data_IF_113057005890
#
_entry.id   IF_113057005890
#
_cell.length_a   1.000
_cell.length_b   1.000
_cell.length_c   1.000
_cell.angle_alpha   90.00
_cell.angle_beta   90.00
_cell.angle_gamma   90.00
#
_symmetry.space_group_name_H-M   'P 1'
#
loop_
_entity.id
_entity.type
_entity.pdbx_description
1 polymer ?
#
# COMPACT_ATOMS: atom_id res chain seq x y z
N UNK A 1 22.44 -3.10 -31.89
CA UNK A 1 23.00 -2.01 -31.55
C UNK A 1 23.87 -2.38 -30.79
N UNK A 2 25.43 -2.28 -31.25
CA UNK A 2 26.69 -2.62 -30.45
C UNK A 2 27.18 -1.52 -29.85
N UNK A 3 27.05 -1.92 -28.31
CA UNK A 3 27.13 -0.89 -26.89
C UNK A 3 28.84 -0.78 -27.06
N UNK A 4 29.86 0.26 -27.55
CA UNK A 4 31.16 0.84 -26.76
C UNK A 4 31.14 1.21 -25.56
N UNK A 5 32.31 0.31 -25.54
CA UNK A 5 32.59 0.47 -23.68
C UNK A 5 33.70 1.28 -23.91
N UNK A 6 34.02 1.73 -25.11
CA UNK A 6 35.24 3.32 -24.75
C UNK A 6 34.74 4.22 -24.39
N UNK A 7 35.13 5.17 -23.74
CA UNK A 7 34.99 6.21 -23.29
C UNK A 7 34.66 7.51 -24.46
N UNK A 8 33.87 8.12 -24.79
CA UNK A 8 33.82 9.41 -25.85
C UNK A 8 34.80 10.79 -25.16
N UNK A 9 35.68 10.59 -26.44
CA UNK A 9 36.31 11.88 -26.50
C UNK A 9 36.08 13.13 -25.91
N UNK A 10 34.71 13.42 -25.48
CA UNK A 10 34.36 14.56 -25.10
C UNK A 10 33.99 14.87 -23.24
N UNK A 11 33.95 15.75 -22.85
CA UNK A 11 33.77 15.89 -21.65
C UNK A 11 32.76 16.51 -21.08
N UNK A 12 31.94 16.11 -20.27
CA UNK A 12 30.65 16.40 -19.70
C UNK A 12 31.27 17.92 -18.85
N UNK A 13 30.09 18.65 -19.00
CA UNK A 13 30.24 20.28 -18.52
C UNK A 13 28.76 20.31 -17.63
N UNK A 14 29.24 20.60 -16.54
CA UNK A 14 28.10 20.78 -15.72
C UNK A 14 27.52 22.52 -14.93
N UNK A 15 27.49 23.31 -16.44
CA UNK A 15 27.62 24.71 -16.39
C UNK A 15 26.13 25.08 -16.70
N UNK A 16 25.07 24.50 -17.36
CA UNK A 16 23.69 25.22 -17.76
C UNK A 16 22.55 24.88 -16.55
N UNK A 17 22.38 25.55 -16.03
CA UNK A 17 21.37 26.00 -15.05
C UNK A 17 20.15 25.49 -15.57
N UNK A 18 19.65 25.66 -17.20
CA UNK A 18 18.42 25.69 -17.12
C UNK A 18 18.08 23.68 -17.34
N UNK A 19 19.14 23.13 -17.11
CA UNK A 19 18.58 21.50 -17.08
C UNK A 19 18.21 21.33 -15.89
N UNK A 20 16.93 20.24 -15.75
CA UNK A 20 16.54 19.64 -15.10
C UNK A 20 16.44 18.03 -15.00
N UNK A 21 16.23 17.36 -14.19
CA UNK A 21 16.50 16.07 -13.90
C UNK A 21 15.18 15.27 -13.98
N UNK A 22 14.63 16.00 -13.73
CA UNK A 22 12.77 15.65 -13.06
C UNK A 22 11.74 16.21 -13.92
N UNK A 23 11.70 16.68 -14.67
CA UNK A 23 10.57 17.84 -15.55
C UNK A 23 9.37 16.77 -15.05
N UNK A 24 9.28 15.52 -15.75
CA UNK A 24 7.87 15.40 -14.64
C UNK A 24 6.84 15.36 -13.03
N UNK A 25 8.18 15.72 -12.59
CA UNK A 25 7.64 16.39 -11.32
C UNK A 25 6.80 17.36 -11.31
N UNK A 26 7.11 18.43 -12.40
CA UNK A 26 5.69 19.21 -12.94
C UNK A 26 4.32 19.15 -12.70
N UNK A 27 3.93 18.32 -13.66
CA UNK A 27 2.34 17.39 -13.54
C UNK A 27 1.95 16.64 -12.33
N UNK A 28 2.94 16.22 -11.76
CA UNK A 28 2.47 15.31 -10.37
C UNK A 28 2.07 16.60 -9.80
N UNK A 29 3.33 17.37 -9.59
CA UNK A 29 3.10 18.39 -8.39
C UNK A 29 2.16 19.26 -8.67
N UNK A 30 1.38 20.12 -9.99
CA UNK A 30 0.58 20.09 -10.44
C UNK A 30 -0.98 19.75 -10.00
N UNK A 31 -1.02 18.08 -10.33
CA UNK A 31 -1.76 17.57 -10.02
C UNK A 31 -2.72 17.25 -8.17
N UNK A 32 -1.25 17.62 -7.28
CA UNK A 32 -1.10 17.74 -5.96
C UNK A 32 -1.36 18.69 -5.43
N UNK A 33 -1.29 19.91 -5.94
CA UNK A 33 -1.86 21.51 -6.21
C UNK A 33 -3.48 21.20 -6.58
N UNK A 34 -3.71 20.88 -7.70
CA UNK A 34 -5.38 21.14 -7.48
C UNK A 34 -5.86 20.12 -7.14
N UNK A 35 -6.20 18.81 -6.84
CA UNK A 35 -6.33 17.94 -5.61
C UNK A 35 -5.98 18.67 -4.16
N UNK A 36 -5.83 19.86 -4.13
CA UNK A 36 -5.65 20.57 -2.70
C UNK A 36 -4.61 19.81 -1.77
N UNK A 37 -3.62 19.17 -1.98
CA UNK A 37 -2.62 18.60 -0.83
C UNK A 37 -1.91 20.16 0.05
N UNK A 38 -1.46 20.86 -0.76
CA UNK A 38 -1.04 22.60 0.00
C UNK A 38 -2.01 22.80 1.00
N UNK A 39 -2.89 22.80 0.56
CA UNK A 39 -4.27 23.57 1.37
C UNK A 39 -4.97 22.43 3.04
N UNK A 40 -4.61 21.08 2.76
CA UNK A 40 -4.89 20.08 3.37
C UNK A 40 -3.59 20.05 4.30
N UNK A 41 -2.65 20.42 3.92
CA UNK A 41 -1.19 20.41 4.50
C UNK A 41 -1.12 21.67 5.75
N UNK A 42 -1.60 22.38 5.35
CA UNK A 42 -1.78 23.95 6.24
C UNK A 42 -2.44 23.91 6.66
N UNK A 43 -3.62 23.24 6.89
CA UNK A 43 -5.62 23.25 7.44
C UNK A 43 -5.40 22.45 8.81
N UNK A 44 -4.30 20.95 8.44
CA UNK A 44 -4.74 19.86 9.30
C UNK A 44 -3.37 19.62 10.07
N UNK A 45 -1.90 19.84 9.40
CA UNK A 45 -0.65 20.17 10.20
C UNK A 45 -0.28 20.72 11.03
N UNK A 46 -0.63 21.11 12.51
CA UNK A 46 -0.33 22.13 13.05
C UNK A 46 0.84 21.39 13.99
N UNK A 47 1.74 21.88 13.93
CA UNK A 47 3.03 21.85 14.89
C UNK A 47 3.17 23.13 15.98
N UNK A 48 2.92 22.69 17.16
CA UNK A 48 3.43 24.08 18.07
C UNK A 48 4.18 23.53 18.91
N UNK A 49 5.57 23.86 18.61
CA UNK A 49 7.07 23.40 19.28
C UNK A 49 7.08 24.53 20.55
N UNK A 50 7.53 23.77 21.25
CA UNK A 50 7.57 24.32 22.49
C UNK A 50 9.27 25.28 22.59
N UNK A 51 9.80 25.23 21.58
CA UNK A 51 10.93 26.21 21.68
C UNK A 51 10.91 27.41 20.18
N UNK A 52 11.66 28.66 20.87
CA UNK A 52 12.03 29.42 19.87
C UNK A 52 12.71 29.25 18.44
N UNK A 53 13.72 28.36 18.62
CA UNK A 53 14.53 28.07 17.35
C UNK A 53 13.54 26.27 16.82
N UNK A 54 12.24 26.04 16.75
CA UNK A 54 12.05 24.73 16.23
C UNK A 54 12.05 24.28 14.63
N UNK A 55 12.03 23.79 14.29
CA UNK A 55 11.58 23.10 12.67
C UNK A 55 10.67 23.32 12.32
N UNK A 56 9.57 23.76 13.19
CA UNK A 56 8.18 23.68 13.46
C UNK A 56 7.78 24.25 12.38
N UNK A 57 8.24 25.96 12.34
CA UNK A 57 7.52 27.45 11.17
C UNK A 57 7.26 25.95 9.69
N UNK A 58 6.19 26.76 9.45
CA UNK A 58 5.97 26.37 7.79
C UNK A 58 6.18 24.98 7.16
N UNK A 59 5.12 23.79 8.14
CA UNK A 59 5.48 22.84 7.95
C UNK A 59 4.54 21.95 6.33
N UNK A 60 3.96 22.82 5.88
CA UNK A 60 2.96 22.60 5.08
C UNK A 60 4.03 22.32 3.80
N UNK A 61 4.85 23.49 3.36
CA UNK A 61 5.80 23.54 2.13
C UNK A 61 6.96 22.40 1.93
N UNK A 62 7.33 22.07 3.81
CA UNK A 62 8.94 21.50 3.83
C UNK A 62 7.76 19.76 4.03
N UNK A 63 6.96 19.45 4.26
CA UNK A 63 6.11 18.38 3.67
C UNK A 63 5.79 17.89 1.90
N UNK A 64 5.51 19.27 1.15
CA UNK A 64 5.92 18.70 -0.15
C UNK A 64 6.35 19.22 -0.55
N UNK A 65 8.10 19.50 -0.60
CA UNK A 65 9.27 19.22 -0.73
C UNK A 65 9.67 18.01 -0.55
N UNK A 66 9.00 17.31 0.75
CA UNK A 66 9.45 15.60 0.43
C UNK A 66 8.60 14.83 0.09
N UNK A 67 7.22 15.00 0.01
CA UNK A 67 5.91 14.25 -0.82
C UNK A 67 6.65 14.68 -2.44
N UNK A 68 7.74 15.63 -2.84
CA UNK A 68 8.02 15.57 -4.14
C UNK A 68 9.36 14.63 -4.31
N UNK A 69 10.28 15.30 -3.32
CA UNK A 69 11.67 14.12 -3.51
C UNK A 69 11.37 12.85 -3.29
N UNK A 70 9.99 12.19 -2.57
CA UNK A 70 10.05 10.59 -2.59
C UNK A 70 9.42 10.12 -4.06
N UNK A 71 8.78 11.30 -4.86
CA UNK A 71 8.13 11.03 -6.04
C UNK A 71 9.06 11.29 -7.32
N UNK A 72 10.31 11.82 -7.04
CA UNK A 72 11.71 11.76 -7.86
C UNK A 72 12.12 10.40 -7.30
N UNK A 73 11.90 9.58 -6.15
CA UNK A 73 12.66 8.88 -5.85
C UNK A 73 13.14 8.89 -4.48
N UNK A 74 13.38 9.53 -3.27
CA UNK A 74 14.26 9.95 -2.53
C UNK A 74 13.70 8.95 -1.43
N UNK A 75 14.38 7.62 -1.06
CA UNK A 75 14.44 6.94 0.31
C UNK A 75 15.10 7.10 1.47
N UNK A 76 15.96 8.74 0.95
CA UNK A 76 16.64 8.74 2.21
C UNK A 76 16.46 10.60 2.69
N UNK A 77 16.70 11.06 3.47
CA UNK A 77 16.46 12.65 3.62
C UNK A 77 17.17 13.55 2.61
N UNK A 78 18.56 12.62 2.20
CA UNK A 78 19.41 13.51 1.45
C UNK A 78 18.81 13.55 -0.28
N UNK A 79 18.65 12.89 -0.56
CA UNK A 79 18.49 12.79 -2.12
C UNK A 79 16.71 13.84 -2.33
N UNK A 80 16.65 14.56 -0.92
CA UNK A 80 15.48 15.30 -1.79
C UNK A 80 15.99 16.81 -2.44
N UNK A 81 17.52 16.39 -2.34
CA UNK A 81 18.34 17.41 -3.41
C UNK A 81 18.41 17.44 -4.55
N UNK A 82 17.97 16.29 -5.10
CA UNK A 82 17.62 15.97 -6.81
C UNK A 82 15.99 16.93 -6.79
N UNK A 83 15.24 17.18 -6.14
CA UNK A 83 14.03 18.83 -6.09
C UNK A 83 15.08 20.08 -6.15
N UNK A 84 16.39 20.18 -5.66
CA UNK A 84 17.18 21.40 -6.08
C UNK A 84 18.32 21.64 -6.63
N UNK A 85 18.66 20.66 -7.49
CA UNK A 85 20.04 20.66 -8.27
C UNK A 85 19.60 21.00 -9.62
N UNK A 86 20.26 21.91 -10.60
CA UNK A 86 20.47 22.40 -11.49
C UNK A 86 19.41 23.23 -12.00
N UNK A 87 18.90 23.21 -12.85
CA UNK A 87 17.11 24.27 -13.03
C UNK A 87 16.05 23.90 -12.22
N UNK A 88 16.34 22.62 -11.13
CA UNK A 88 14.88 22.42 -10.79
C UNK A 88 14.18 23.33 -9.80
N UNK A 89 15.37 24.47 -9.04
CA UNK A 89 15.03 25.42 -7.85
C UNK A 89 14.15 26.57 -9.22
N UNK A 90 14.10 26.92 -10.71
CA UNK A 90 13.19 27.33 -11.08
C UNK A 90 11.63 26.75 -11.27
N UNK A 91 11.66 25.77 -11.24
CA UNK A 91 10.26 24.69 -11.65
C UNK A 91 9.69 25.30 -10.27
N UNK A 92 10.21 25.29 -9.49
CA UNK A 92 9.60 25.20 -7.59
C UNK A 92 10.28 26.61 -6.75
N UNK A 93 8.88 27.41 -6.44
CA UNK A 93 9.44 28.28 -5.53
C UNK A 93 9.72 27.15 -3.78
N UNK A 94 10.89 27.82 -3.07
CA UNK A 94 10.47 27.74 -1.71
C UNK A 94 11.12 26.26 -1.53
N UNK A 95 11.78 25.47 -2.33
CA UNK A 95 12.03 24.49 -1.92
C UNK A 95 13.38 24.09 -0.94
N UNK A 96 12.56 23.25 0.47
CA UNK A 96 13.35 23.23 1.25
C UNK A 96 14.56 22.46 1.19
N UNK A 97 15.76 22.72 1.99
CA UNK A 97 17.05 21.88 2.22
C UNK A 97 16.60 20.28 2.76
N UNK A 98 17.30 19.02 2.54
CA UNK A 98 17.17 18.45 3.64
C UNK A 98 17.30 18.54 4.73
N UNK A 99 18.32 19.23 5.49
CA UNK A 99 18.50 19.50 6.85
C UNK A 99 17.06 20.19 7.68
N UNK A 100 16.67 21.17 7.24
CA UNK A 100 15.58 21.91 7.23
C UNK A 100 13.83 20.96 7.25
N UNK A 101 14.13 19.97 6.31
CA UNK A 101 13.01 19.11 6.59
C UNK A 101 12.88 18.21 7.47
N UNK A 102 14.57 17.20 7.17
CA UNK A 102 14.76 16.71 8.49
C UNK A 102 14.52 17.17 10.30
N UNK A 103 14.47 18.44 10.34
CA UNK A 103 14.55 19.34 11.76
C UNK A 103 12.99 18.92 12.17
N UNK A 104 12.06 19.29 10.64
CA UNK A 104 10.60 19.50 10.84
C UNK A 104 10.23 18.13 11.35
N UNK A 105 10.77 16.91 10.76
CA UNK A 105 10.16 15.69 10.89
C UNK A 105 10.44 15.22 12.44
N UNK A 106 11.67 15.48 12.61
CA UNK A 106 11.77 15.68 14.37
C UNK A 106 10.96 16.53 15.34
N UNK A 107 10.29 17.31 14.70
CA UNK A 107 9.01 17.86 15.98
C UNK A 107 7.83 16.97 15.44
N UNK A 108 8.03 15.97 15.04
CA UNK A 108 6.24 14.95 14.71
C UNK A 108 6.63 14.33 16.01
N UNK A 109 5.14 14.21 16.69
CA UNK A 109 4.59 13.57 17.50
C UNK A 109 3.53 12.37 17.51
N UNK A 110 3.00 11.70 18.01
CA UNK A 110 2.06 10.85 17.72
C UNK A 110 0.56 11.59 17.50
N UNK A 111 0.34 12.61 18.27
CA UNK A 111 -1.02 13.50 17.56
C UNK A 111 -0.53 14.49 15.86
N UNK A 112 0.50 14.83 15.96
CA UNK A 112 0.92 14.78 14.42
C UNK A 112 0.85 14.19 13.30
N UNK A 113 1.46 12.70 14.02
CA UNK A 113 1.19 11.75 12.74
C UNK A 113 -0.64 11.61 12.33
N UNK A 114 -0.77 11.68 13.47
CA UNK A 114 -2.36 11.72 13.18
C UNK A 114 -3.16 12.64 12.05
N UNK A 115 -2.82 13.81 12.84
CA UNK A 115 -2.99 14.80 11.67
C UNK A 115 -2.76 14.43 10.53
N UNK A 116 -1.42 14.18 9.58
CA UNK A 116 -0.72 13.80 8.56
C UNK A 116 -1.82 12.20 7.76
N UNK A 117 -2.18 11.73 8.87
CA UNK A 117 -3.53 10.01 8.35
C UNK A 117 -4.51 11.12 7.51
N UNK A 118 -4.75 12.47 8.31
CA UNK A 118 -6.14 12.52 7.90
C UNK A 118 -5.81 13.50 6.32
N UNK A 119 -4.69 14.24 6.51
CA UNK A 119 -4.39 14.60 5.09
C UNK A 119 -4.25 13.37 4.00
N UNK A 120 -3.34 12.24 4.48
CA UNK A 120 -3.55 11.18 3.15
C UNK A 120 -5.21 10.69 2.92
N UNK A 121 -5.58 10.87 3.76
CA UNK A 121 -7.45 10.24 3.47
C UNK A 121 -8.02 11.12 2.22
N UNK A 122 -7.72 12.61 2.95
CA UNK A 122 -8.87 13.22 2.62
C UNK A 122 -8.42 13.76 1.30
N UNK A 123 -6.90 13.99 0.52
CA UNK A 123 -6.36 13.88 -0.50
C UNK A 123 -6.30 12.79 -1.55
N UNK A 124 -6.50 11.46 -0.50
CA UNK A 124 -7.14 10.36 -2.12
C UNK A 124 -8.06 10.49 -2.27
N UNK A 125 -9.01 11.01 -1.16
CA UNK A 125 -10.79 11.32 -1.54
C UNK A 125 -10.66 12.43 -2.92
N UNK A 126 -10.12 13.69 -2.47
CA UNK A 126 -9.79 14.50 -3.91
C UNK A 126 -8.96 13.84 -4.85
N UNK A 127 -8.54 13.23 -4.71
CA UNK A 127 -7.65 12.58 -5.44
C UNK A 127 -8.46 11.70 -7.23
N UNK A 128 -9.47 11.09 -6.23
CA UNK A 128 -10.73 10.08 -6.76
C UNK A 128 -11.36 10.88 -7.26
N UNK A 129 -11.32 12.36 -6.93
CA UNK A 129 -12.57 12.90 -7.66
C UNK A 129 -12.13 13.70 -9.00
N UNK A 130 -11.08 13.84 -9.33
CA UNK A 130 -10.22 14.13 -10.24
C UNK A 130 -9.62 13.22 -11.11
N UNK A 131 -9.18 11.93 -10.36
CA UNK A 131 -8.22 11.30 -11.68
C UNK A 131 -9.34 9.72 -11.40
N UNK A 132 -9.88 9.19 -12.42
CA UNK A 132 -10.70 7.82 -11.92
C UNK A 132 -9.34 6.31 -11.59
N UNK A 133 -8.97 6.62 -10.35
CA UNK A 133 -8.31 5.63 -9.43
C UNK A 133 -8.92 4.55 -9.25
N UNK A 134 -10.12 4.32 -9.16
CA UNK A 134 -11.31 3.22 -8.87
C UNK A 134 -12.73 3.33 -9.40
N UNK A 135 -11.88 2.81 -11.10
CA UNK A 135 -12.77 2.41 -12.06
C UNK A 135 -13.91 1.91 -11.75
N UNK A 136 -15.36 1.90 -11.98
CA UNK A 136 -16.64 0.95 -11.64
C UNK A 136 -16.98 1.06 -10.15
N UNK A 137 -16.13 1.74 -9.04
CA UNK A 137 -16.44 1.81 -7.86
C UNK A 137 -18.09 1.96 -7.47
N UNK A 138 -18.62 3.16 -8.01
CA UNK A 138 -20.35 3.01 -7.76
C UNK A 138 -20.90 2.00 -8.06
N UNK A 139 -20.74 0.58 -8.99
CA UNK A 139 -21.72 -0.20 -9.41
C UNK A 139 -20.78 -1.71 -8.83
N UNK A 140 -19.33 -1.70 -9.27
CA UNK A 140 -18.48 -2.58 -9.12
C UNK A 140 -18.53 -3.03 -7.36
N UNK A 141 -17.83 -4.29 -7.39
CA UNK A 141 -16.99 -4.34 -5.95
C UNK A 141 -15.60 -3.71 -5.70
N UNK A 142 -15.51 -2.83 -4.17
CA UNK A 142 -14.25 -1.97 -3.89
C UNK A 142 -13.77 -3.65 -3.35
N UNK A 143 -12.28 -3.27 -3.13
CA UNK A 143 -11.56 -4.32 -2.46
C UNK A 143 -10.70 -3.53 -1.40
N UNK A 144 -11.10 -4.12 -0.61
CA UNK A 144 -10.03 -3.33 0.85
C UNK A 144 -8.75 -4.26 1.52
N UNK A 145 -8.09 -4.15 1.24
CA UNK A 145 -6.84 -5.08 1.45
C UNK A 145 -6.35 -4.85 2.80
N UNK A 146 -5.81 -5.59 4.18
CA UNK A 146 -5.07 -5.00 5.08
C UNK A 146 -4.12 -6.06 5.44
N UNK A 147 -2.60 -5.04 5.60
CA UNK A 147 -1.21 -6.04 5.70
C UNK A 147 -0.73 -5.34 6.51
N UNK A 148 0.42 -5.66 7.15
CA UNK A 148 1.84 -5.16 8.04
C UNK A 148 3.06 -5.45 7.27
N UNK A 149 3.76 -5.07 7.35
CA UNK A 149 5.71 -5.05 6.91
C UNK A 149 6.07 -4.56 8.10
N UNK A 150 7.39 -6.01 7.70
CA UNK A 150 8.48 -5.88 9.06
C UNK A 150 9.88 -4.56 8.19
N UNK A 151 9.79 -3.25 8.47
CA UNK A 151 11.10 -2.96 7.92
C UNK A 151 11.91 -2.93 8.85
N UNK A 152 13.05 -3.84 8.73
CA UNK A 152 14.81 -3.72 9.19
C UNK A 152 15.24 -2.09 9.29
N UNK A 153 15.23 -2.18 10.87
CA UNK A 153 16.57 -1.07 11.15
C UNK A 153 17.61 -1.40 11.51
N UNK A 154 18.56 -0.18 11.64
CA UNK A 154 19.90 0.12 11.88
C UNK A 154 20.57 0.76 12.67
N UNK A 155 21.16 0.39 13.89
CA UNK A 155 21.96 1.13 14.65
C UNK A 155 20.84 1.12 16.37
N UNK A 156 21.72 1.83 17.32
CA UNK A 156 21.58 1.29 18.40
C UNK A 156 20.08 2.17 19.35
N UNK A 157 20.16 3.76 18.79
CA UNK A 157 18.96 4.15 19.21
C UNK A 157 17.41 4.71 18.45
N UNK A 158 17.21 3.48 18.16
CA UNK A 158 16.00 3.61 17.51
C UNK A 158 14.38 3.49 17.80
N UNK A 159 14.07 4.27 18.38
CA UNK A 159 12.78 4.73 18.99
C UNK A 159 12.06 3.41 18.41
N UNK A 160 10.98 2.99 19.20
CA UNK A 160 10.03 1.96 18.88
C UNK A 160 10.75 0.51 18.19
N UNK A 161 11.68 0.45 18.03
CA UNK A 161 12.42 -0.79 17.23
C UNK A 161 12.78 -1.82 18.09
N UNK A 162 11.97 -2.82 17.28
CA UNK A 162 12.09 -4.33 18.31
C UNK A 162 11.64 -5.60 17.42
N UNK A 163 12.59 -6.69 18.02
CA UNK A 163 12.46 -8.18 17.15
C UNK A 163 10.75 -8.32 16.64
N UNK A 164 10.57 -8.00 15.28
CA UNK A 164 9.31 -8.38 15.10
C UNK A 164 9.35 -10.27 13.94
N UNK A 165 8.56 -10.90 13.59
CA UNK A 165 8.46 -11.80 12.49
C UNK A 165 8.92 -11.44 11.65
N UNK A 166 9.88 -11.82 10.60
CA UNK A 166 9.19 -11.33 9.03
C UNK A 166 9.66 -12.47 8.14
N UNK A 167 9.60 -12.77 7.26
CA UNK A 167 9.57 -14.04 6.08
C UNK A 167 10.82 -13.65 5.20
N UNK A 168 11.92 -14.62 5.02
CA UNK A 168 13.00 -14.35 3.67
C UNK A 168 12.70 -16.13 3.46
N UNK A 169 12.90 -16.09 1.68
CA UNK A 169 12.74 -17.12 1.11
C UNK A 169 11.80 -18.34 1.78
N UNK A 170 10.50 -17.85 2.10
CA UNK A 170 10.07 -18.68 2.71
C UNK A 170 10.10 -19.02 4.18
N UNK A 171 11.17 -18.80 4.77
CA UNK A 171 11.36 -19.39 6.07
C UNK A 171 11.41 -17.93 7.38
N UNK A 172 10.26 -18.32 8.23
CA UNK A 172 10.07 -16.86 9.21
C UNK A 172 11.31 -16.78 10.24
N UNK A 173 11.76 -15.54 10.12
CA UNK A 173 13.11 -15.12 11.00
C UNK A 173 12.58 -14.17 11.87
N UNK A 174 13.29 -13.88 12.80
CA UNK A 174 13.20 -12.67 13.85
C UNK A 174 14.17 -11.40 13.25
N UNK A 175 13.75 -10.26 13.18
CA UNK A 175 14.54 -8.94 12.50
C UNK A 175 14.25 -7.61 13.57
N UNK A 176 15.10 -6.88 13.99
CA UNK A 176 14.62 -5.56 14.52
C UNK A 176 14.46 -4.70 13.70
N UNK A 177 13.24 -4.16 13.75
CA UNK A 177 12.64 -3.38 12.95
C UNK A 177 11.43 -2.62 13.43
N UNK A 178 10.20 -2.16 12.54
CA UNK A 178 9.66 -0.82 12.75
C UNK A 178 8.30 -1.88 12.40
N UNK A 179 7.39 -1.77 12.37
CA UNK A 179 6.10 -2.48 11.36
C UNK A 179 4.75 -1.26 10.92
N UNK A 180 5.41 -0.95 9.41
CA UNK A 180 3.83 0.15 9.21
C UNK A 180 2.73 -1.08 9.23
N UNK A 181 1.61 -0.99 9.20
CA UNK A 181 0.42 -1.58 9.20
C UNK A 181 -0.28 -0.31 7.78
N UNK A 182 -0.74 -0.88 6.87
CA UNK A 182 -1.28 -0.66 5.87
C UNK A 182 -2.85 -0.78 5.65
N UNK A 183 -3.80 -0.09 4.91
CA UNK A 183 -5.02 -0.14 4.20
C UNK A 183 -4.53 -0.05 2.77
N UNK A 184 -5.88 -0.63 1.91
CA UNK A 184 -5.26 -0.16 0.57
C UNK A 184 -6.58 -0.46 -0.36
N UNK A 185 -7.30 0.57 -1.08
CA UNK A 185 -8.48 0.27 -1.73
C UNK A 185 -7.87 -0.21 -3.33
N UNK A 186 -8.13 -0.98 -3.93
CA UNK A 186 -8.75 -1.66 -5.23
C UNK A 186 -10.03 -1.54 -6.09
N UNK A 187 -9.99 -1.75 -7.29
CA UNK A 187 -11.06 -2.42 -7.87
C UNK A 187 -10.17 -3.51 -8.85
N UNK A 188 -11.40 -4.48 -9.31
CA UNK A 188 -10.89 -5.28 -10.40
C UNK A 188 -10.38 -4.75 -11.56
N UNK A 189 -10.25 -3.15 -11.73
CA UNK A 189 -9.91 -2.57 -12.79
C UNK A 189 -8.63 -1.66 -12.70
N UNK A 190 -8.18 -1.80 -11.30
CA UNK A 190 -6.93 -0.90 -10.74
C UNK A 190 -5.99 -0.91 -10.01
N UNK A 191 -5.05 -0.41 -9.95
CA UNK A 191 -4.04 -0.48 -9.71
C UNK A 191 -4.05 -0.22 -7.65
N UNK A 192 -3.65 -0.58 -6.72
CA UNK A 192 -3.96 -0.31 -5.04
C UNK A 192 -3.67 0.84 -5.02
N UNK A 193 -4.27 1.40 -4.40
CA UNK A 193 -3.90 2.89 -3.63
C UNK A 193 -3.91 3.07 -2.32
N UNK A 194 -3.33 3.72 -1.40
CA UNK A 194 -2.91 3.69 0.44
C UNK A 194 -4.36 4.26 1.08
N UNK A 195 -5.22 3.50 1.89
CA UNK A 195 -6.06 4.36 2.51
C UNK A 195 -5.90 4.94 3.67
N UNK A 196 -4.64 3.90 4.16
CA UNK A 196 -4.21 4.36 5.50
C UNK A 196 -2.85 3.67 5.96
N UNK A 197 -1.84 4.28 6.53
CA UNK A 197 -0.65 3.58 7.15
C UNK A 197 -0.46 4.52 8.65
N UNK A 198 0.10 3.18 9.07
CA UNK A 198 0.69 3.81 10.67
C UNK A 198 1.57 2.79 10.65
N UNK A 199 2.79 3.39 11.51
CA UNK A 199 3.93 3.13 11.93
C UNK A 199 3.87 2.50 13.13
N UNK A 200 4.10 1.20 13.79
CA UNK A 200 4.09 0.21 15.05
C UNK A 200 5.66 -0.08 14.92
N UNK A 201 5.90 -0.36 16.54
CA UNK A 201 6.83 -1.21 16.88
C UNK A 201 6.80 -2.61 16.26
N UNK A 202 8.05 -2.96 16.01
CA UNK A 202 8.49 -4.23 15.52
C UNK A 202 7.79 -5.55 15.84
N UNK A 203 7.46 -5.39 17.55
CA UNK A 203 6.96 -6.19 18.11
C UNK A 203 5.86 -6.51 18.40
N UNK A 204 5.21 -5.16 17.57
CA UNK A 204 3.71 -5.25 17.97
C UNK A 204 2.69 -6.38 16.93
N UNK A 205 1.69 -6.93 17.83
CA UNK A 205 0.86 -7.80 17.18
C UNK A 205 0.50 -7.15 16.08
N UNK A 206 -0.15 -8.16 14.69
CA UNK A 206 -0.62 -7.55 13.49
C UNK A 206 -1.91 -7.09 13.50
N UNK A 207 -2.34 -7.73 14.57
CA UNK A 207 -3.76 -7.54 14.87
C UNK A 207 -4.58 -5.94 15.72
N UNK A 208 -3.34 -5.32 16.05
CA UNK A 208 -3.22 -4.19 16.98
C UNK A 208 -3.86 -3.19 16.52
N UNK A 209 -4.59 -2.58 16.27
CA UNK A 209 -5.05 -1.22 15.91
C UNK A 209 -5.65 -1.64 14.01
N UNK A 210 -6.00 -2.61 13.84
CA UNK A 210 -6.24 -3.36 12.43
C UNK A 210 -7.81 -2.67 12.49
N UNK A 211 -8.86 -3.64 13.14
CA UNK A 211 -10.28 -2.10 13.09
C UNK A 211 -10.48 -1.29 13.11
N UNK A 212 -9.93 -0.64 13.63
CA UNK A 212 -9.93 0.93 12.91
C UNK A 212 -9.46 1.29 12.08
N UNK A 213 -8.26 0.62 11.57
CA UNK A 213 -8.13 1.35 10.28
C UNK A 213 -8.92 0.68 9.10
N UNK A 214 -9.38 -0.45 9.27
CA UNK A 214 -10.46 -0.85 8.14
C UNK A 214 -11.70 -0.27 8.40
N UNK A 215 -12.22 0.14 9.42
CA UNK A 215 -12.92 1.34 9.45
C UNK A 215 -12.96 2.67 9.08
N UNK A 216 -11.95 3.19 9.20
CA UNK A 216 -10.87 4.31 8.07
C UNK A 216 -10.97 4.04 7.29
N UNK A 217 -10.70 3.07 6.51
CA UNK A 217 -10.52 3.01 4.98
C UNK A 217 -11.80 2.04 4.06
N UNK A 218 -13.17 1.96 5.11
CA UNK A 218 -13.98 1.91 4.33
C UNK A 218 -14.79 3.07 4.08
N UNK A 219 -14.60 4.00 5.37
CA UNK A 219 -15.13 5.28 5.66
C UNK A 219 -14.57 6.53 3.78
N UNK A 220 -13.37 6.03 3.93
CA UNK A 220 -12.24 6.58 3.08
C UNK A 220 -12.95 6.28 1.21
N UNK A 221 -13.53 4.63 1.30
CA UNK A 221 -13.45 4.15 0.16
C UNK A 221 -14.99 4.98 -0.18
N UNK A 222 -16.05 4.92 0.60
CA UNK A 222 -17.28 5.62 0.45
C UNK A 222 -17.09 7.07 0.34
N UNK A 223 -16.63 7.76 0.51
CA UNK A 223 -16.29 9.35 0.60
C UNK A 223 -15.64 9.22 -1.41
N UNK A 224 -14.81 8.56 -1.37
CA UNK A 224 -13.68 8.39 -2.85
C UNK A 224 -14.64 7.68 -3.93
N UNK A 225 -16.27 7.43 -3.53
CA UNK A 225 -17.31 7.31 -4.27
C UNK A 225 -17.93 5.28 -4.51
N UNK A 226 -16.86 5.02 -3.64
CA UNK A 226 -17.81 3.55 -3.60
C UNK A 226 -18.72 3.40 -3.25
N UNK A 227 -19.82 3.04 -3.56
CA UNK A 227 -21.24 2.62 -3.33
C UNK A 227 -21.67 1.15 -3.90
N UNK A 228 -21.03 0.99 -4.22
CA UNK A 228 -21.10 -0.95 -4.98
C UNK A 228 -20.69 -1.49 -3.21
N UNK A 229 -20.72 -2.81 -3.59
CA UNK A 229 -20.42 -3.65 -2.34
C UNK A 229 -18.86 -3.67 -2.12
N UNK A 230 -18.61 -3.32 -1.04
CA UNK A 230 -17.03 -3.09 -0.34
C UNK A 230 -16.77 -4.73 0.19
N UNK A 231 -15.51 -5.29 -0.18
CA UNK A 231 -15.14 -6.39 0.42
C UNK A 231 -13.73 -6.41 1.17
N UNK A 232 -13.58 -6.63 2.59
CA UNK A 232 -12.32 -6.26 3.38
C UNK A 232 -11.16 -7.37 3.27
N UNK A 233 -10.24 -8.10 2.78
CA UNK A 233 -9.38 -9.28 2.92
C UNK A 233 -8.36 -8.88 3.65
N UNK A 234 -7.55 -9.79 4.46
CA UNK A 234 -6.56 -10.22 4.72
C UNK A 234 -6.15 -11.42 5.07
N UNK A 235 -4.79 -11.15 5.95
CA UNK A 235 -4.61 -12.90 6.32
C UNK A 235 -4.80 -13.21 7.92
N UNK A 236 -3.86 -14.21 7.98
CA UNK A 236 -4.83 -15.19 9.47
C UNK A 236 -4.68 -14.14 10.62
N UNK A 237 -4.05 -12.96 10.40
CA UNK A 237 -3.29 -12.00 11.47
C UNK A 237 -4.70 -11.31 12.09
N UNK A 238 -5.50 -11.28 10.79
CA UNK A 238 -6.33 -10.42 10.82
C UNK A 238 -8.13 -10.77 10.88
N UNK A 239 -8.38 -12.04 11.12
CA UNK A 239 -9.12 -12.96 11.07
C UNK A 239 -9.70 -12.49 12.44
N UNK A 240 -9.72 -11.68 12.53
CA UNK A 240 -10.43 -11.63 14.86
C UNK A 240 -11.60 -10.41 14.60
N UNK A 241 -12.00 -10.38 15.72
CA UNK A 241 -13.22 -9.83 16.41
C UNK A 241 -13.47 -7.85 15.48
N UNK A 242 -12.07 -7.64 15.72
CA UNK A 242 -12.02 -6.30 16.25
C UNK A 242 -12.16 -5.75 14.50
N UNK A 243 -11.84 -6.48 13.02
CA UNK A 243 -11.63 -6.08 11.79
C UNK A 243 -13.48 -6.55 11.33
N UNK A 244 -13.68 -7.86 11.47
CA UNK A 244 -15.43 -8.52 11.26
C UNK A 244 -16.43 -7.24 11.80
N UNK A 245 -16.33 -7.34 13.11
CA UNK A 245 -17.28 -5.95 14.02
C UNK A 245 -16.89 -4.96 13.23
N UNK A 246 -15.46 -4.38 12.66
CA UNK A 246 -15.74 -3.34 11.61
C UNK A 246 -16.40 -2.80 10.46
N UNK A 247 -15.97 -4.17 9.48
CA UNK A 247 -17.28 -4.43 8.39
C UNK A 247 -18.69 -4.33 8.89
N UNK A 248 -18.89 -5.15 9.73
CA UNK A 248 -20.60 -5.26 9.50
C UNK A 248 -21.08 -3.91 9.92
N UNK A 249 -20.26 -3.12 11.61
CA UNK A 249 -20.76 -2.25 11.57
C UNK A 249 -21.17 -0.61 10.33
N UNK A 250 -20.37 -1.06 9.53
CA UNK A 250 -19.97 -0.21 8.35
C UNK A 250 -20.81 -0.87 7.30
N UNK A 251 -21.15 -2.20 7.07
CA UNK A 251 -22.08 -2.71 6.18
C UNK A 251 -21.30 -3.02 4.93
N UNK A 252 -20.20 -3.94 4.94
CA UNK A 252 -19.30 -4.17 4.50
C UNK A 252 -19.19 -5.84 5.04
N UNK A 253 -18.76 -6.44 3.64
CA UNK A 253 -18.33 -7.66 3.50
C UNK A 253 -16.93 -8.15 4.10
N UNK A 254 -16.94 -9.22 4.23
CA UNK A 254 -15.32 -9.64 4.94
C UNK A 254 -14.49 -10.94 4.06
N UNK A 255 -13.15 -10.89 3.80
CA UNK A 255 -12.89 -12.21 3.72
C UNK A 255 -11.63 -12.51 4.14
N UNK A 256 -11.39 -13.46 5.60
CA UNK A 256 -10.67 -13.20 6.21
C UNK A 256 -9.73 -14.36 6.79
N UNK A 257 -8.31 -15.01 6.43
CA UNK A 257 -7.95 -16.24 7.07
C UNK A 257 -8.31 -16.18 8.61
N UNK A 258 -8.45 -17.85 8.68
CA UNK A 258 -8.92 -18.23 10.09
C UNK A 258 -7.61 -18.71 11.03
N UNK A 259 -6.91 -18.48 11.67
CA UNK A 259 -5.48 -18.69 12.66
C UNK A 259 -6.74 -20.33 13.05
N UNK A 260 -5.59 -21.53 12.68
CA UNK A 260 -6.09 -22.89 13.02
C UNK A 260 -6.35 -22.98 14.72
N UNK A 261 -6.97 -23.22 15.19
CA UNK A 261 -7.46 -23.94 16.54
C UNK A 261 -8.34 -24.49 16.78
N UNK A 262 -9.01 -25.78 17.98
CA UNK A 262 -9.28 -26.25 17.95
C UNK A 262 -10.52 -26.34 17.43
N UNK A 263 -11.31 -25.53 17.36
CA UNK A 263 -12.93 -24.83 16.75
C UNK A 263 -12.34 -24.94 15.53
N UNK A 264 -11.83 -24.53 14.63
CA UNK A 264 -11.54 -24.59 13.48
C UNK A 264 -11.33 -25.92 13.18
N UNK A 265 -10.18 -26.61 13.71
CA UNK A 265 -10.05 -28.11 13.27
C UNK A 265 -11.30 -29.08 13.50
N UNK A 266 -11.90 -29.03 14.40
CA UNK A 266 -13.18 -29.44 14.31
C UNK A 266 -14.12 -29.43 13.00
N UNK A 267 -14.10 -28.11 13.07
CA UNK A 267 -15.01 -27.50 11.32
C UNK A 267 -14.44 -28.14 10.48
N UNK A 268 -13.24 -28.47 10.20
CA UNK A 268 -12.50 -28.96 9.22
C UNK A 268 -12.62 -30.43 9.01
N UNK A 269 -13.14 -31.39 9.90
CA UNK A 269 -12.51 -32.47 10.52
C UNK A 269 -14.30 -32.76 9.91
N UNK A 270 -15.56 -31.58 10.09
CA UNK A 270 -16.85 -32.25 10.15
C UNK A 270 -17.18 -32.01 8.40
N UNK A 271 -16.47 -31.48 7.70
CA UNK A 271 -16.39 -31.60 5.84
C UNK A 271 -16.64 -32.75 5.52
N UNK A 272 -17.45 -32.89 5.20
CA UNK A 272 -18.08 -34.56 4.59
C UNK A 272 -16.79 -34.66 2.75
N UNK A 273 -16.34 -35.50 3.11
CA UNK A 273 -15.36 -35.99 1.56
C UNK A 273 -15.92 -35.72 0.63
N UNK A 274 -17.57 -36.00 0.35
CA UNK A 274 -18.04 -35.59 -1.24
C UNK A 274 -18.77 -33.96 -1.73
N UNK A 275 -18.23 -33.55 -0.25
CA UNK A 275 -18.46 -31.86 -0.39
C UNK A 275 -17.47 -31.09 -0.99
N UNK A 276 -16.11 -31.59 -1.18
CA UNK A 276 -14.67 -30.84 -1.97
C UNK A 276 -15.13 -30.79 -3.42
N UNK A 277 -14.93 -29.47 -3.93
CA UNK A 277 -14.83 -29.84 -5.49
C UNK A 277 -13.76 -28.88 -6.09
N UNK A 278 -13.02 -30.01 -6.69
CA UNK A 278 -11.89 -29.51 -7.67
C UNK A 278 -12.16 -28.04 -7.95
N UNK A 279 -11.11 -26.86 -8.06
CA UNK A 279 -11.06 -25.57 -8.62
C UNK A 279 -9.83 -25.70 -9.20
N UNK A 280 -9.65 -24.67 -10.43
CA UNK A 280 -8.94 -24.15 -11.09
C UNK A 280 -7.47 -23.31 -10.25
N UNK A 281 -6.41 -23.73 -10.40
CA UNK A 281 -5.15 -23.67 -9.61
C UNK A 281 -4.14 -23.51 -9.92
N UNK A 282 -2.81 -23.51 -10.08
CA UNK A 282 -2.01 -23.26 -11.36
C UNK A 282 -1.30 -24.67 -11.26
N UNK A 283 -1.39 -25.21 -12.80
CA UNK A 283 -1.32 -26.44 -13.25
C UNK A 283 -2.88 -27.09 -13.30
N UNK A 284 -4.14 -26.99 -13.01
CA UNK A 284 -5.45 -27.75 -13.41
C UNK A 284 -5.42 -27.31 -14.77
N UNK A 285 -6.29 -28.41 -15.21
CA UNK A 285 -6.46 -28.48 -16.57
C UNK A 285 -8.08 -28.76 -16.71
N UNK A 286 -9.00 -28.12 -17.65
CA UNK A 286 -10.02 -28.18 -17.81
C UNK A 286 -10.71 -29.66 -17.93
N UNK A 287 -11.56 -30.60 -17.89
CA UNK A 287 -11.79 -31.74 -18.95
C UNK A 287 -12.51 -31.24 -20.20
N UNK A 288 -12.10 -31.12 -21.30
CA UNK A 288 -13.06 -30.82 -22.33
C UNK A 288 -14.56 -31.63 -22.34
N UNK A 289 -14.53 -32.94 -21.81
CA UNK A 289 -15.81 -33.49 -21.68
C UNK A 289 -17.17 -32.92 -21.19
N UNK A 290 -16.08 -32.79 -19.82
CA UNK A 290 -17.18 -32.54 -18.43
C UNK A 290 -17.33 -31.49 -18.26
N UNK A 291 -16.31 -30.30 -18.44
CA UNK A 291 -15.97 -29.03 -17.96
C UNK A 291 -15.58 -29.11 -16.30
N UNK A 292 -15.06 -29.93 -15.90
CA UNK A 292 -14.55 -30.43 -14.64
C UNK A 292 -13.12 -29.96 -14.17
N UNK A 293 -12.74 -29.54 -13.53
CA UNK A 293 -11.14 -29.01 -12.90
C UNK A 293 -10.68 -30.49 -12.71
N UNK A 294 -9.73 -30.77 -13.23
CA UNK A 294 -8.47 -31.60 -13.18
C UNK A 294 -7.47 -30.86 -12.14
N UNK A 295 -7.70 -30.93 -11.36
CA UNK A 295 -6.56 -30.09 -9.87
C UNK A 295 -5.96 -30.56 -8.76
N UNK A 296 -5.03 -30.55 -8.08
CA UNK A 296 -4.39 -30.40 -7.24
C UNK A 296 -4.71 -29.70 -5.95
N UNK A 297 -5.74 -28.78 -6.40
CA UNK A 297 -6.83 -28.46 -4.98
C UNK A 297 -8.12 -28.39 -5.19
N UNK A 298 -8.90 -27.99 -3.98
CA UNK A 298 -10.16 -27.69 -4.17
C UNK A 298 -10.77 -27.21 -2.88
N UNK A 299 -11.71 -26.84 -3.23
CA UNK A 299 -12.72 -26.50 -2.11
C UNK A 299 -14.21 -26.57 -1.79
N UNK A 300 -14.08 -26.53 -0.77
CA UNK A 300 -15.57 -26.79 0.01
C UNK A 300 -15.93 -25.57 1.27
N UNK A 301 -17.45 -25.77 1.72
CA UNK A 301 -17.61 -24.67 2.88
C UNK A 301 -18.85 -25.19 3.55
N UNK A 302 -18.71 -24.97 4.98
CA UNK A 302 -19.47 -24.92 5.96
C UNK A 302 -19.95 -24.03 6.59
N UNK A 303 -21.20 -24.04 7.68
CA UNK A 303 -21.75 -22.81 8.30
C UNK A 303 -20.33 -23.00 9.46
N UNK A 304 -20.24 -21.99 10.22
CA UNK A 304 -18.88 -21.50 11.07
C UNK A 304 -19.74 -20.27 12.33
N UNK A 305 -19.12 -20.83 13.30
CA UNK A 305 -19.63 -19.44 14.23
C UNK A 305 -18.34 -18.94 14.91
N UNK A 306 -17.52 -18.03 14.26
CA UNK A 306 -16.52 -17.49 14.96
C UNK A 306 -16.95 -16.93 16.33
N UNK A 307 -15.97 -16.40 17.17
CA UNK A 307 -16.25 -15.59 18.60
C UNK A 307 -17.70 -16.11 18.94
N UNK A 308 -17.55 -17.34 19.39
CA UNK A 308 -18.76 -18.22 19.70
C UNK A 308 -18.87 -17.54 21.69
N UNK A 309 -17.64 -17.22 21.83
CA UNK A 309 -17.83 -17.08 23.47
C UNK A 309 -18.24 -15.77 24.14
N UNK A 310 -18.00 -15.67 22.99
CA UNK A 310 -18.38 -13.43 23.44
C UNK A 310 -19.53 -12.93 22.65
N UNK A 311 -20.57 -12.02 23.13
CA UNK A 311 -21.65 -11.60 22.41
C UNK A 311 -21.69 -10.87 21.26
N UNK A 312 -20.19 -10.97 20.51
CA UNK A 312 -20.10 -10.36 18.90
C UNK A 312 -20.08 -11.71 18.33
N UNK A 313 -20.56 -12.74 18.70
CA UNK A 313 -20.41 -14.50 18.04
C UNK A 313 -20.99 -13.88 16.54
N UNK A 314 -20.86 -14.46 15.59
CA UNK A 314 -21.40 -14.17 14.34
C UNK A 314 -21.44 -15.82 14.01
N UNK A 315 -22.17 -16.15 13.10
CA UNK A 315 -22.14 -17.33 12.19
C UNK A 315 -22.53 -17.14 10.84
N UNK A 316 -21.75 -17.56 9.89
CA UNK A 316 -21.14 -17.39 8.45
C UNK A 316 -20.53 -18.64 7.78
N UNK A 317 -20.00 -18.07 6.50
CA UNK A 317 -19.14 -19.43 5.87
C UNK A 317 -17.94 -19.49 6.03
N UNK A 318 -17.16 -20.66 6.44
CA UNK A 318 -16.10 -20.94 6.63
C UNK A 318 -15.82 -21.67 4.99
N UNK A 319 -15.24 -21.11 4.30
CA UNK A 319 -14.93 -21.61 2.46
C UNK A 319 -13.62 -22.44 3.21
N UNK A 320 -12.90 -23.68 3.17
CA UNK A 320 -11.90 -24.05 2.76
C UNK A 320 -10.98 -24.50 1.66
N UNK A 321 -10.16 -24.13 1.18
CA UNK A 321 -9.30 -24.94 0.12
C UNK A 321 -8.39 -25.86 0.75
N UNK A 322 -8.26 -26.91 0.00
CA UNK A 322 -7.10 -27.86 0.62
C UNK A 322 -6.51 -27.95 -0.59
N UNK A 323 -5.44 -27.97 -0.60
CA UNK A 323 -4.09 -28.99 -2.20
C UNK A 323 -3.57 -30.12 -1.35
N UNK A 324 -3.01 -30.16 -2.36
CA UNK A 324 -2.17 -31.47 -2.19
C UNK A 324 -0.76 -30.91 -1.38
N UNK A 325 0.03 -31.67 -0.47
CA UNK A 325 1.19 -31.15 -0.34
C UNK A 325 2.59 -31.57 -1.04
N UNK A 326 2.89 -31.26 -2.00
CA UNK A 326 3.76 -31.41 -3.15
C UNK A 326 4.77 -31.96 -2.13
N UNK A 327 5.38 -31.91 -0.71
CA UNK A 327 6.28 -32.75 -0.09
C UNK A 327 6.37 -33.98 -0.07
N UNK A 328 4.76 -34.25 -0.57
CA UNK A 328 4.51 -35.72 0.22
C UNK A 328 4.17 -37.05 -1.32
N UNK A 329 4.76 -36.56 -2.54
CA UNK A 329 4.42 -36.57 -3.72
C UNK A 329 3.81 -38.62 -3.58
N UNK A 330 4.87 -39.48 -3.11
CA UNK A 330 4.53 -40.37 -2.98
C UNK A 330 4.25 -40.93 -1.98
N UNK A 331 2.57 -40.52 -1.19
CA UNK A 331 2.15 -41.11 0.09
C UNK A 331 1.23 -42.16 -0.66
N UNK A 332 1.11 -43.17 -0.29
CA UNK A 332 0.03 -43.84 -0.25
C UNK A 332 -1.44 -43.34 -0.42
N UNK A 333 -1.41 -41.82 0.48
CA UNK A 333 -2.78 -41.35 0.65
C UNK A 333 -2.51 -39.77 0.60
N UNK A 334 -3.42 -39.30 -0.59
CA UNK A 334 -3.19 -38.34 -0.41
C UNK A 334 -2.79 -36.87 0.84
N UNK A 335 -2.10 -36.31 0.71
CA UNK A 335 -1.33 -35.44 1.90
C UNK A 335 -2.23 -33.83 1.63
N UNK A 336 -2.83 -33.34 2.31
CA UNK A 336 -3.60 -31.96 2.28
C UNK A 336 -3.28 -31.17 2.90
N UNK A 337 -3.10 -29.74 2.74
CA UNK A 337 -3.11 -28.74 3.44
C UNK A 337 -4.17 -27.85 3.19
N UNK A 338 -4.65 -27.42 4.18
CA UNK A 338 -5.91 -26.37 4.63
C UNK A 338 -5.66 -25.61 4.44
N UNK A 339 -6.51 -24.49 4.29
CA UNK A 339 -6.30 -23.02 3.89
C UNK A 339 -7.97 -22.55 4.18
N UNK A 340 -8.32 -22.26 5.28
CA UNK A 340 -9.31 -22.22 5.84
C UNK A 340 -9.86 -20.08 6.23
N UNK A 341 -10.64 -19.98 5.42
CA UNK A 341 -10.92 -18.23 5.57
C UNK A 341 -12.43 -18.22 6.28
N UNK A 342 -12.80 -17.07 6.71
CA UNK A 342 -13.73 -16.63 6.85
C UNK A 342 -14.68 -15.84 6.32
N UNK A 343 -15.98 -15.67 5.83
CA UNK A 343 -16.39 -14.94 5.00
C UNK A 343 -18.05 -14.41 4.61
N UNK A 344 -18.68 -13.72 5.25
CA UNK A 344 -20.06 -13.25 4.11
C UNK A 344 -20.92 -12.94 3.12
N UNK A 345 -19.38 -13.11 2.13
CA UNK A 345 -19.48 -13.55 0.86
C UNK A 345 -20.55 -14.11 0.51
N UNK A 346 -21.82 -13.57 -0.68
CA UNK A 346 -22.48 -14.52 -1.41
C UNK A 346 -22.18 -15.22 -2.70
N UNK A 347 -20.58 -14.86 -2.73
CA UNK A 347 -20.40 -15.59 -3.93
C UNK A 347 -20.06 -17.32 -4.22
N UNK A 348 -20.29 -17.74 -5.54
CA UNK A 348 -20.05 -19.18 -4.87
C UNK A 348 -18.29 -19.58 -4.36
N UNK A 349 -18.75 -20.45 -3.37
CA UNK A 349 -17.50 -21.50 -3.22
C UNK A 349 -15.47 -20.69 -4.00
N UNK A 350 -15.94 -21.11 -4.77
CA UNK A 350 -14.67 -21.33 -5.90
C UNK A 350 -14.55 -20.01 -6.02
N UNK A 351 -15.56 -19.11 -6.58
CA UNK A 351 -15.21 -17.71 -7.31
C UNK A 351 -14.83 -16.95 -5.61
N UNK A 352 -15.10 -17.29 -4.28
CA UNK A 352 -14.86 -16.59 -3.54
C UNK A 352 -13.59 -16.65 -3.05
N UNK A 353 -13.12 -17.58 -3.17
CA UNK A 353 -11.57 -18.73 -3.15
C UNK A 353 -10.74 -17.94 -4.06
N UNK A 354 -10.53 -17.68 -5.44
CA UNK A 354 -9.96 -17.07 -6.20
C UNK A 354 -10.45 -15.21 -5.90
N UNK A 355 -11.60 -15.20 -5.85
CA UNK A 355 -11.65 -13.24 -4.87
C UNK A 355 -10.95 -13.24 -3.49
N UNK A 356 -10.77 -14.43 -2.86
CA UNK A 356 -9.89 -14.04 -1.49
C UNK A 356 -8.58 -13.91 -1.73
N UNK A 357 -7.86 -14.89 -2.63
CA UNK A 357 -6.86 -15.39 -2.77
C UNK A 357 -5.84 -13.79 -3.17
N UNK A 358 -6.80 -13.19 -4.23
CA UNK A 358 -6.36 -11.70 -4.74
C UNK A 358 -6.21 -10.88 -3.69
N UNK A 359 -6.22 -11.15 -2.48
CA UNK A 359 -5.87 -10.16 -1.34
C UNK A 359 -4.58 -9.80 -1.51
N UNK A 360 -3.42 -10.77 -1.81
CA UNK A 360 -1.72 -10.58 -2.03
C UNK A 360 -1.71 -9.25 -3.15
N UNK A 361 -2.41 -8.81 -3.72
CA UNK A 361 -1.97 -7.54 -3.93
C UNK A 361 -1.66 -6.32 -3.67
N UNK A 362 -1.87 -6.66 -1.88
CA UNK A 362 -1.01 -5.44 -1.27
C UNK A 362 0.58 -5.60 -0.94
N UNK A 363 0.26 -6.73 -1.72
CA UNK A 363 2.20 -6.90 -1.21
C UNK A 363 2.69 -6.15 -2.84
N UNK A 364 2.16 -5.58 -3.63
CA UNK A 364 3.11 -4.74 -4.56
C UNK A 364 2.84 -3.53 -4.21
N UNK A 365 1.75 -2.90 -3.61
CA UNK A 365 2.25 -1.77 -2.73
C UNK A 365 3.16 -1.83 -1.87
N UNK A 366 3.77 -2.80 -0.82
CA UNK A 366 4.82 -2.79 -0.27
C UNK A 366 6.04 -2.87 -1.07
N UNK A 367 5.93 -3.84 -2.35
CA UNK A 367 7.23 -3.61 -3.44
C UNK A 367 7.66 -2.26 -3.57
N UNK A 368 6.26 -1.88 -4.19
CA UNK A 368 6.78 -0.39 -4.29
C UNK A 368 7.47 0.72 -3.66
N UNK A 369 6.94 0.61 -2.44
CA UNK A 369 7.15 1.15 -1.13
C UNK A 369 9.13 0.82 -0.88
N UNK A 370 9.13 -0.30 -0.72
CA UNK A 370 10.41 -0.92 -0.79
C UNK A 370 11.59 -0.60 -1.52
N UNK A 371 11.02 -0.34 -2.84
CA UNK A 371 11.61 -0.15 -3.99
C UNK A 371 11.60 1.49 -3.96
N UNK A 372 11.62 2.28 -2.94
CA UNK A 372 11.56 3.78 -3.35
C UNK A 372 11.57 4.17 -1.48
N UNK A 373 10.76 5.01 -1.18
CA UNK A 373 10.56 5.45 0.35
C UNK A 373 10.68 4.98 1.19
N UNK A 374 10.47 3.74 1.31
CA UNK A 374 10.80 2.79 2.29
C UNK A 374 12.05 1.72 2.29
N UNK A 375 13.04 1.78 1.29
CA UNK A 375 13.80 1.28 1.26
C UNK A 375 14.60 1.26 2.37
N UNK A 376 14.42 2.14 3.24
CA UNK A 376 14.86 2.99 4.31
C UNK A 376 14.11 3.54 5.36
N UNK A 377 14.17 3.53 6.51
CA UNK A 377 13.39 3.94 7.98
C UNK A 377 14.57 5.03 8.38
N UNK A 378 14.94 6.47 7.35
CA UNK A 378 16.13 6.77 8.16
C UNK A 378 16.25 7.46 9.57
N UNK A 379 15.16 7.75 10.01
CA UNK A 379 15.24 8.30 11.61
C UNK A 379 15.47 7.65 12.59
N UNK A 380 16.02 8.09 14.04
CA UNK A 380 16.14 6.91 15.32
C UNK A 380 14.90 7.44 16.12
N UNK A 381 14.00 8.62 15.44
CA UNK A 381 12.95 9.10 16.20
C UNK A 381 11.73 8.12 15.58
N UNK A 382 10.99 7.99 16.59
CA UNK A 382 9.25 7.22 15.93
C UNK A 382 8.35 8.29 15.26
N UNK A 383 8.14 9.41 15.73
CA UNK A 383 7.35 10.44 15.23
C UNK A 383 8.18 11.17 13.30
N UNK A 384 9.29 10.70 13.26
CA UNK A 384 9.56 11.26 12.52
C UNK A 384 9.09 10.38 11.14
N UNK A 385 9.61 9.20 11.63
CA UNK A 385 9.88 7.79 10.84
C UNK A 385 7.79 7.34 10.41
N UNK A 386 7.16 7.99 11.49
CA UNK A 386 5.65 8.19 11.12
C UNK A 386 5.30 9.10 10.06
N UNK A 387 5.88 10.18 10.13
CA UNK A 387 5.39 11.15 9.74
C UNK A 387 6.08 10.75 7.68
N UNK A 388 7.54 10.10 7.74
CA UNK A 388 7.67 9.61 6.68
C UNK A 388 7.40 8.40 6.14
N UNK A 389 6.44 7.69 6.49
CA UNK A 389 5.96 6.46 5.66
C UNK A 389 4.20 7.24 5.54
N UNK A 390 3.91 8.45 5.93
CA UNK A 390 2.83 8.87 5.79
C UNK A 390 3.11 9.78 4.35
N UNK A 391 4.15 10.46 4.04
CA UNK A 391 4.78 10.98 3.43
C UNK A 391 4.69 10.30 1.95
N UNK A 392 5.34 9.10 2.03
CA UNK A 392 5.43 7.93 1.20
C UNK A 392 4.64 7.27 0.40
N UNK A 393 3.27 6.93 1.40
CA UNK A 393 1.93 7.01 0.96
C UNK A 393 1.41 8.34 0.20
N UNK A 394 1.69 8.86 0.63
CA UNK A 394 0.70 10.29 -0.19
C UNK A 394 1.82 10.49 -1.98
N UNK A 395 2.79 10.30 -1.27
CA UNK A 395 3.94 9.91 -2.69
C UNK A 395 3.16 9.12 -3.65
N UNK A 396 3.11 8.07 -2.84
CA UNK A 396 2.71 6.63 -3.75
C UNK A 396 1.36 6.90 -4.75
N UNK A 397 -0.08 7.48 -3.64
CA UNK A 397 -1.16 7.62 -4.64
C UNK A 397 -0.85 8.78 -5.35
N UNK A 398 -0.18 9.79 -5.12
CA UNK A 398 0.46 10.70 -6.13
C UNK A 398 0.41 9.97 -7.95
N UNK A 399 1.70 9.26 -7.48
CA UNK A 399 2.42 8.62 -8.53
C UNK A 399 1.32 7.59 -9.17
N UNK A 400 0.14 6.57 -8.77
CA UNK A 400 -0.83 5.99 -9.18
C UNK A 400 -1.55 7.22 -9.47
N UNK A 401 -1.85 7.87 -9.57
CA UNK A 401 -3.04 8.89 -10.15
C UNK A 401 -1.94 9.70 -11.12
N UNK A 402 -0.91 9.82 -11.58
CA UNK A 402 -0.37 10.50 -12.75
C UNK A 402 -0.03 8.80 -13.84
N UNK A 403 0.08 7.72 -13.19
CA UNK A 403 -0.14 6.80 -14.09
C UNK A 403 -1.46 6.68 -15.06
N UNK A 404 -2.30 7.07 -14.09
CA UNK A 404 -3.57 6.73 -14.70
C UNK A 404 -4.17 7.83 -15.79
N UNK A 405 -3.53 9.01 -15.48
CA UNK A 405 -3.47 10.00 -16.37
C UNK A 405 -2.57 9.93 -17.65
N UNK A 406 -1.81 9.58 -17.51
CA UNK A 406 -0.59 9.12 -18.63
C UNK A 406 -1.11 7.87 -19.18
N UNK A 407 -1.87 7.40 -18.86
CA UNK A 407 -2.63 6.13 -20.21
C UNK A 407 -2.71 4.82 -19.54
N UNK A 408 -3.55 3.68 -20.11
CA UNK A 408 -3.76 2.52 -19.65
C UNK A 408 -2.18 1.50 -19.34
N UNK A 409 -1.07 1.82 -20.10
CA UNK A 409 -0.07 1.07 -19.94
C UNK A 409 0.49 1.72 -18.67
N UNK A 410 0.43 2.51 -18.00
CA UNK A 410 0.93 3.63 -16.78
C UNK A 410 -0.31 3.38 -15.74
N UNK A 411 -1.14 3.33 -15.95
CA UNK A 411 -2.09 2.91 -14.64
C UNK A 411 -2.11 1.99 -14.14
N UNK A 412 -1.68 0.83 -14.37
CA UNK A 412 -0.71 -0.73 -13.37
C UNK A 412 0.43 -0.82 -13.06
N UNK A 413 1.03 -0.14 -14.02
CA UNK A 413 2.37 0.04 -13.74
C UNK A 413 3.35 0.58 -12.29
N UNK A 414 4.58 -0.77 -11.77
CA UNK A 414 5.13 0.01 -10.83
C UNK A 414 5.70 0.71 -10.24
N UNK A 415 5.80 1.55 -9.53
CA UNK A 415 6.18 2.65 -9.09
C UNK A 415 7.76 3.10 -9.24
N UNK A 416 8.89 2.17 -9.90
CA UNK A 416 10.07 2.44 -10.36
C UNK A 416 9.88 2.61 -11.46
N UNK A 417 8.81 2.18 -12.68
CA UNK A 417 8.53 2.45 -14.03
C UNK A 417 8.15 3.58 -14.21
N UNK A 418 6.98 4.25 -13.03
CA UNK A 418 6.36 5.35 -13.33
C UNK A 418 7.68 6.61 -13.03
N UNK A 419 8.56 6.24 -12.01
CA UNK A 419 9.43 7.23 -11.90
C UNK A 419 10.35 7.74 -12.86
N UNK A 420 10.85 6.39 -13.36
CA UNK A 420 11.42 6.03 -14.88
C UNK A 420 11.11 6.97 -15.93
N UNK A 421 10.02 6.53 -16.41
CA UNK A 421 8.99 7.21 -17.58
C UNK A 421 8.21 8.33 -17.38
N UNK A 422 7.78 8.66 -15.95
CA UNK A 422 7.23 10.04 -16.48
C UNK A 422 8.03 11.18 -15.32
N UNK A 423 8.34 10.83 -14.43
CA UNK A 423 9.05 11.42 -13.15
C UNK A 423 10.35 12.16 -13.80
N UNK A 424 11.28 11.58 -14.07
CA UNK A 424 12.51 11.27 -14.04
C UNK A 424 12.86 11.73 -15.59
N UNK A 425 11.90 12.45 -16.25
CA UNK A 425 12.45 13.02 -17.90
C UNK A 425 13.39 13.98 -17.56
N UNK A 426 14.31 13.73 -17.72
CA UNK A 426 14.99 15.08 -18.04
C UNK A 426 14.66 16.00 -19.13
N UNK A 427 14.88 17.48 -18.82
CA UNK A 427 14.50 18.49 -20.22
C UNK A 427 15.20 20.00 -19.63
N UNK A 428 15.45 20.75 -20.72
CA UNK A 428 15.88 22.30 -20.43
C UNK A 428 14.66 23.12 -20.52
N UNK A 429 14.73 24.23 -19.56
CA UNK A 429 14.27 25.57 -19.39
C UNK A 429 14.28 26.29 -20.68
N UNK A 430 12.51 26.47 -21.19
CA UNK A 430 12.70 27.83 -21.70
C UNK A 430 11.86 28.91 -21.42
N UNK A 431 11.93 30.30 -21.63
CA UNK A 431 11.46 31.53 -21.10
C UNK A 431 10.06 30.53 -22.09
N UNK A 432 8.71 31.32 -21.15
CA UNK A 432 7.41 30.97 -21.56
C UNK A 432 7.11 31.71 -23.10
N UNK A 433 7.78 32.76 -23.44
CA UNK A 433 7.56 33.13 -24.79
C UNK A 433 7.83 32.49 -25.73
N UNK A 434 8.72 31.44 -26.08
CA UNK A 434 8.85 30.49 -26.85
C UNK A 434 7.43 29.96 -26.97
N UNK A 435 6.36 29.29 -25.92
CA UNK A 435 5.48 28.41 -26.08
C UNK A 435 4.08 29.08 -27.33
N UNK A 436 3.98 30.29 -27.90
CA UNK A 436 3.33 31.08 -28.60
C UNK A 436 3.34 31.05 -29.92
N UNK A 437 4.55 30.26 -30.61
CA UNK A 437 5.17 30.89 -31.94
C UNK A 437 4.92 29.42 -32.57
N UNK A 438 4.04 28.23 -32.53
CA UNK A 438 4.00 27.13 -33.19
C UNK A 438 2.18 26.66 -32.86
N UNK A 439 1.81 27.27 -33.02
CA UNK A 439 0.07 27.00 -33.85
C UNK A 439 -0.01 26.33 -35.27
#
# INVERSE_FOLDING_TARGET
>A
MQVSHSFASQSAVFDDDHLVSCAGLVPVMTLAQQTGLTGLLSEKVQIVAPRIKSGAANPSPKLATLIAGMCAGADCIDDIDLVRSGGMTTLFDGVYAPSTVGTLLREFTFGHARQLESVLRDHLVALCGRVDLLPDAAKGSVFIDIDSLLRPVYGRAKQGASYGHTKIAGKQILRKGLSPLATTISTAGSAPVIAGMRLRAGKTASAKGAGRMVAQAIRTARAAGASGQILVRGDSAYGNRAVVRSCLRAGARFSLVMIRNPAVERALAAIDESAWTPVSYPGAVQDPDTGAWISDAEVAEIPYTAFASTPDRITARLIVRRVKDARFPDALFPVWRYHPFFTNTDLPADQADITHRQHAIIETVFADLIDGPLAHIPSGRFGANSAWILCAAIAHNLLRAAGVLAGENHGRARGSTLRRKIVNIPARLRPAEWCTSRT
#
